data_IF_544362868324
#
_entry.id   IF_544362868324
#
_cell.length_a   1.000
_cell.length_b   1.000
_cell.length_c   1.000
_cell.angle_alpha   90.00
_cell.angle_beta   90.00
_cell.angle_gamma   90.00
#
_symmetry.space_group_name_H-M   'P 1'
#
loop_
_entity.id
_entity.type
_entity.pdbx_description
1 polymer ?
#
# COMPACT_ATOMS: atom_id res chain seq x y z
N UNK A 1 -10.72 32.98 53.21
CA UNK A 1 -10.39 31.79 53.80
C UNK A 1 -10.30 30.54 53.84
N UNK A 2 -8.99 29.94 53.64
CA UNK A 2 -8.55 28.94 53.82
C UNK A 2 -9.12 27.61 54.14
N UNK A 3 -9.26 26.72 53.79
CA UNK A 3 -8.51 25.06 54.23
C UNK A 3 -8.04 24.13 53.22
N UNK A 4 -7.40 24.21 52.32
CA UNK A 4 -6.25 22.60 52.90
C UNK A 4 -7.01 21.27 52.21
N UNK A 5 -5.92 20.42 51.40
CA UNK A 5 -4.53 20.00 50.99
C UNK A 5 -4.88 19.00 50.65
N UNK A 6 -3.61 18.30 49.33
CA UNK A 6 -3.38 17.09 49.04
C UNK A 6 -4.35 16.65 47.86
N UNK A 7 -3.32 16.55 46.51
CA UNK A 7 -2.28 15.63 45.92
C UNK A 7 -2.40 14.53 45.58
N UNK A 8 -2.88 14.16 44.37
CA UNK A 8 -2.65 13.02 43.73
C UNK A 8 -2.12 13.24 42.40
N UNK A 9 -0.55 13.89 42.00
CA UNK A 9 -0.05 13.53 40.94
C UNK A 9 0.32 12.45 40.32
N UNK A 10 -0.25 11.92 39.74
CA UNK A 10 0.40 10.47 38.76
C UNK A 10 0.99 10.92 37.44
N UNK A 11 2.03 11.28 37.74
CA UNK A 11 3.01 11.60 36.13
C UNK A 11 3.96 10.21 36.82
N UNK A 12 3.05 9.49 35.51
CA UNK A 12 3.49 8.25 35.38
C UNK A 12 4.65 8.54 34.52
N UNK A 13 6.00 8.19 34.46
CA UNK A 13 6.73 7.99 33.73
C UNK A 13 6.72 7.22 32.31
N UNK A 14 5.91 6.81 31.32
CA UNK A 14 6.09 6.11 30.53
C UNK A 14 7.80 6.23 29.78
N UNK A 15 9.14 5.95 30.52
CA UNK A 15 9.89 6.19 29.73
C UNK A 15 10.44 4.89 29.92
N UNK A 16 9.91 3.69 28.78
CA UNK A 16 10.58 2.54 28.44
C UNK A 16 9.69 1.72 27.27
N UNK A 17 11.21 1.94 26.33
CA UNK A 17 11.03 1.39 25.23
C UNK A 17 10.72 1.87 24.17
N UNK A 18 10.90 2.95 23.85
CA UNK A 18 11.45 3.02 22.06
C UNK A 18 12.40 2.19 21.81
N UNK A 19 12.13 1.21 21.48
CA UNK A 19 12.82 0.15 20.49
C UNK A 19 13.53 0.98 19.60
N UNK A 20 14.30 0.91 19.14
CA UNK A 20 15.05 1.23 17.60
C UNK A 20 14.31 -0.05 16.77
N UNK A 21 13.32 0.90 15.96
CA UNK A 21 12.99 -0.23 14.97
C UNK A 21 13.99 -0.20 13.87
N UNK A 22 15.07 -1.13 14.14
CA UNK A 22 15.93 -2.05 13.49
C UNK A 22 15.26 -2.02 12.33
N UNK A 23 15.77 -1.97 10.95
CA UNK A 23 15.18 -2.21 9.40
C UNK A 23 16.00 -3.42 9.74
N UNK A 24 15.87 -4.41 10.16
CA UNK A 24 16.35 -5.91 10.10
C UNK A 24 16.00 -6.19 9.06
N UNK A 25 16.19 -6.03 7.90
CA UNK A 25 16.61 -7.34 7.29
C UNK A 25 17.14 -9.02 7.68
N UNK A 26 15.83 -9.47 6.80
CA UNK A 26 16.07 -11.09 6.43
C UNK A 26 14.86 -11.89 7.12
N UNK A 27 13.83 -12.38 6.72
CA UNK A 27 13.71 -13.80 6.85
C UNK A 27 13.68 -14.82 5.88
N UNK A 28 14.49 -14.56 5.01
CA UNK A 28 14.34 -15.26 3.78
C UNK A 28 15.16 -16.18 3.77
N UNK A 29 16.03 -16.39 4.65
CA UNK A 29 16.94 -17.10 4.61
C UNK A 29 16.75 -18.49 6.26
N UNK A 30 16.05 -18.28 7.16
CA UNK A 30 15.25 -18.21 8.40
C UNK A 30 14.36 -19.80 7.93
N UNK A 31 13.73 -19.20 7.21
CA UNK A 31 12.14 -19.93 6.57
C UNK A 31 12.63 -21.22 6.16
N UNK A 32 11.76 -22.45 6.45
CA UNK A 32 12.15 -23.61 5.59
C UNK A 32 11.29 -23.45 4.28
N UNK A 33 11.28 -24.29 3.16
CA UNK A 33 10.79 -24.82 2.47
C UNK A 33 9.02 -24.70 2.68
N UNK A 34 8.64 -25.56 3.71
CA UNK A 34 7.42 -25.85 4.43
C UNK A 34 6.97 -24.53 4.94
N UNK A 35 7.53 -24.06 5.56
CA UNK A 35 6.58 -22.97 6.27
C UNK A 35 6.41 -22.00 5.51
N UNK A 36 7.75 -21.61 3.71
CA UNK A 36 6.78 -20.39 2.66
C UNK A 36 5.78 -20.88 2.40
N UNK A 37 5.91 -22.89 1.68
CA UNK A 37 4.49 -23.07 1.34
C UNK A 37 3.24 -22.76 2.14
N UNK A 38 3.43 -22.61 3.51
CA UNK A 38 2.16 -22.85 4.25
C UNK A 38 2.08 -21.38 4.63
N UNK A 39 2.59 -20.40 4.72
CA UNK A 39 2.14 -18.92 4.19
C UNK A 39 1.82 -18.30 2.95
N UNK A 40 2.43 -18.84 2.19
CA UNK A 40 1.88 -18.98 0.70
C UNK A 40 0.37 -19.45 0.41
N UNK A 41 -0.12 -20.71 1.06
CA UNK A 41 -1.40 -20.92 1.23
C UNK A 41 -2.39 -20.18 1.84
N UNK A 42 -1.74 -20.09 3.31
CA UNK A 42 -2.74 -18.85 4.47
C UNK A 42 -3.23 -17.53 3.59
N UNK A 43 -2.04 -17.24 2.89
CA UNK A 43 -1.70 -15.76 1.85
C UNK A 43 -2.78 -15.94 0.99
N UNK A 44 -2.71 -16.82 -0.13
CA UNK A 44 -4.25 -16.95 -0.98
C UNK A 44 -5.89 -17.03 -0.67
N UNK A 45 -5.55 -18.09 0.81
CA UNK A 45 -6.96 -18.21 1.15
C UNK A 45 -7.47 -17.27 1.76
N UNK A 46 -6.53 -16.13 2.47
CA UNK A 46 -6.90 -14.76 3.11
C UNK A 46 -7.54 -14.11 2.23
N UNK A 47 -6.79 -13.13 0.88
CA UNK A 47 -6.94 -12.95 -0.13
C UNK A 47 -8.00 -13.81 -0.47
N UNK A 48 -8.26 -15.12 -1.04
CA UNK A 48 -9.57 -15.10 -1.86
C UNK A 48 -10.82 -15.14 -1.15
N UNK A 49 -11.24 -15.50 0.24
CA UNK A 49 -12.34 -15.35 1.47
C UNK A 49 -12.19 -14.05 1.84
N UNK A 50 -11.29 -13.26 2.00
CA UNK A 50 -11.16 -12.20 2.43
C UNK A 50 -11.25 -10.74 1.75
N UNK A 51 -10.43 -10.02 2.18
CA UNK A 51 -10.12 -8.26 1.54
C UNK A 51 -8.77 -8.39 1.16
N UNK A 52 -9.12 -7.76 -0.50
CA UNK A 52 -7.41 -7.29 -0.84
C UNK A 52 -7.78 -5.60 -0.34
N UNK A 53 -6.92 -5.28 0.19
CA UNK A 53 -6.74 -3.71 0.49
C UNK A 53 -5.81 -2.71 -0.74
N UNK A 54 -6.20 -2.42 -1.78
CA UNK A 54 -5.37 -1.51 -2.58
C UNK A 54 -4.83 -0.34 -1.39
N UNK A 55 -3.51 -0.37 -1.65
CA UNK A 55 -2.91 0.89 -0.60
C UNK A 55 -2.59 1.94 -1.44
N UNK A 56 -2.94 3.20 -2.49
CA UNK A 56 -2.87 4.42 -3.10
C UNK A 56 -1.09 4.86 -2.30
N UNK A 57 -0.42 5.08 -2.93
CA UNK A 57 0.41 6.51 -2.29
C UNK A 57 -0.51 7.96 -2.99
N UNK A 58 -0.04 8.56 -1.47
CA UNK A 58 -0.59 10.12 -1.62
C UNK A 58 0.59 10.82 -1.90
N UNK A 59 1.91 10.53 -1.78
CA UNK A 59 2.67 11.25 -1.82
C UNK A 59 2.82 12.28 -0.51
N UNK A 60 1.97 12.08 0.40
CA UNK A 60 1.88 13.43 1.32
C UNK A 60 2.89 14.03 2.10
N UNK A 61 4.17 13.27 2.46
CA UNK A 61 5.32 14.15 3.42
C UNK A 61 6.15 15.05 2.13
N UNK A 62 5.92 14.25 0.60
CA UNK A 62 6.79 14.97 -0.10
C UNK A 62 5.86 16.35 -0.50
N UNK A 63 4.64 16.41 -0.31
CA UNK A 63 4.05 17.68 -0.82
C UNK A 63 3.94 18.29 0.52
N UNK A 64 3.41 17.86 1.61
CA UNK A 64 3.86 18.48 2.60
C UNK A 64 5.06 19.77 3.03
N UNK A 65 6.43 18.90 2.64
CA UNK A 65 7.35 19.30 2.45
C UNK A 65 7.94 20.94 1.41
N UNK A 66 7.47 20.34 -0.08
CA UNK A 66 7.05 21.04 -0.95
C UNK A 66 6.42 22.48 -1.01
N UNK A 67 5.24 22.07 -0.16
CA UNK A 67 4.46 23.36 0.45
C UNK A 67 5.46 24.64 1.47
N UNK A 68 5.54 23.89 2.71
CA UNK A 68 6.61 24.04 3.51
C UNK A 68 7.55 24.93 2.82
N UNK A 69 8.22 24.67 1.98
CA UNK A 69 9.45 25.47 0.87
C UNK A 69 8.91 26.36 -0.03
N UNK A 70 7.13 26.58 -0.09
CA UNK A 70 6.54 27.69 -1.10
C UNK A 70 6.24 28.71 -0.43
N UNK A 71 5.78 28.46 0.97
CA UNK A 71 5.62 28.92 2.26
C UNK A 71 6.60 29.72 2.63
N UNK A 72 7.76 29.47 2.36
CA UNK A 72 8.89 30.03 3.28
C UNK A 72 8.91 31.77 3.34
N UNK A 73 9.08 32.45 3.73
CA UNK A 73 9.58 34.09 3.84
C UNK A 73 11.07 34.49 3.04
N UNK A 74 11.72 33.34 2.97
CA UNK A 74 13.48 33.53 2.00
C UNK A 74 12.67 33.73 0.71
N UNK A 75 11.66 33.41 -0.14
CA UNK A 75 11.65 33.44 -1.62
C UNK A 75 10.79 34.98 -2.09
N UNK A 76 11.08 35.04 -3.31
CA UNK A 76 10.47 36.02 -3.63
C UNK A 76 9.39 35.69 -4.05
N UNK A 77 8.77 36.25 -4.92
CA UNK A 77 7.10 35.97 -5.53
C UNK A 77 7.08 35.19 -6.85
N UNK A 78 8.26 35.06 -7.73
CA UNK A 78 8.61 34.54 -8.48
C UNK A 78 8.95 32.98 -8.47
N UNK A 79 9.21 32.59 -7.32
CA UNK A 79 9.75 31.66 -6.68
C UNK A 79 8.71 31.45 -5.83
N UNK A 80 7.53 31.67 -5.21
CA UNK A 80 7.14 31.23 -4.61
C UNK A 80 6.02 30.38 -5.41
N UNK A 81 5.72 31.62 -6.84
CA UNK A 81 5.18 31.34 -7.51
C UNK A 81 5.23 29.66 -8.73
N UNK A 82 6.41 29.76 -8.90
CA UNK A 82 6.84 28.44 -9.61
C UNK A 82 6.68 26.99 -8.72
N UNK A 83 6.99 27.20 -7.06
CA UNK A 83 7.09 26.03 -6.10
C UNK A 83 5.40 25.62 -6.12
N UNK A 84 4.61 26.87 -6.31
CA UNK A 84 3.15 26.26 -6.07
C UNK A 84 2.50 25.27 -7.35
N UNK A 85 3.45 26.28 -8.28
CA UNK A 85 2.82 25.09 -9.88
C UNK A 85 3.80 23.95 -9.70
N UNK A 86 4.81 23.79 -8.81
CA UNK A 86 5.20 22.01 -8.86
C UNK A 86 4.23 21.15 -7.83
N UNK A 87 3.71 21.77 -6.64
CA UNK A 87 3.19 21.23 -5.62
C UNK A 87 1.87 20.93 -6.75
N UNK A 88 1.02 21.67 -7.51
CA UNK A 88 -0.20 21.50 -8.16
C UNK A 88 0.07 20.29 -9.05
N UNK A 89 1.13 20.37 -9.94
CA UNK A 89 1.93 19.62 -10.59
C UNK A 89 2.00 17.84 -10.01
N UNK A 90 2.38 17.67 -8.97
CA UNK A 90 3.07 16.54 -8.27
C UNK A 90 1.34 15.93 -7.55
N UNK A 91 -0.09 17.40 -7.05
CA UNK A 91 -0.86 16.32 -6.36
C UNK A 91 -1.66 15.64 -7.79
N UNK A 92 -1.55 16.25 -9.30
CA UNK A 92 -2.55 15.90 -9.78
C UNK A 92 -1.99 15.19 -10.35
N UNK A 93 -0.71 14.93 -10.67
CA UNK A 93 0.19 13.26 -11.17
C UNK A 93 -0.38 12.14 -10.29
N UNK A 94 -0.13 12.44 -8.67
CA UNK A 94 -0.80 11.62 -7.72
C UNK A 94 -2.03 11.62 -8.30
N UNK A 95 -3.00 12.10 -8.11
CA UNK A 95 -4.67 11.95 -8.31
C UNK A 95 -4.60 11.16 -9.21
N UNK A 96 -3.88 11.20 -10.33
CA UNK A 96 -4.18 10.73 -12.20
C UNK A 96 -3.54 8.84 -12.42
N UNK A 97 -2.64 9.33 -11.36
CA UNK A 97 -2.07 7.84 -11.29
C UNK A 97 -2.78 6.99 -10.54
N UNK A 98 -3.28 7.52 -9.36
CA UNK A 98 -4.42 6.59 -8.49
C UNK A 98 -5.58 6.45 -9.15
N UNK A 99 -6.37 7.42 -9.89
CA UNK A 99 -7.27 7.47 -10.68
C UNK A 99 -7.12 5.84 -11.45
N UNK A 100 -6.20 5.80 -12.08
CA UNK A 100 -5.95 5.09 -13.20
C UNK A 100 -6.08 3.83 -12.67
N UNK A 101 -4.81 3.52 -11.70
CA UNK A 101 -4.70 2.07 -10.86
C UNK A 101 -6.23 1.99 -10.04
N UNK A 102 -6.94 2.70 -9.57
CA UNK A 102 -8.29 2.29 -9.17
C UNK A 102 -9.43 1.48 -10.73
N UNK A 103 -9.18 2.59 -11.50
CA UNK A 103 -10.19 2.20 -12.33
C UNK A 103 -9.44 0.88 -12.95
N UNK A 104 -8.20 0.42 -13.16
CA UNK A 104 -7.86 -0.36 -13.82
C UNK A 104 -8.20 -2.03 -13.10
N UNK A 105 -8.46 -1.62 -11.66
CA UNK A 105 -8.44 -2.65 -10.26
C UNK A 105 -10.09 -2.94 -10.55
N UNK A 106 -11.18 -1.66 -10.71
CA UNK A 106 -12.41 -1.82 -10.82
C UNK A 106 -12.93 -2.29 -11.99
N UNK A 107 -11.95 -2.60 -13.32
CA UNK A 107 -12.22 -2.93 -14.41
C UNK A 107 -11.99 -4.54 -14.40
N UNK A 108 -10.78 -5.05 -13.55
CA UNK A 108 -10.01 -6.58 -13.64
C UNK A 108 -9.83 -6.81 -12.36
N UNK A 109 -10.36 -6.39 -11.63
CA UNK A 109 -10.25 -7.28 -10.32
C UNK A 109 -11.27 -8.37 -9.84
N UNK A 110 -11.34 -8.86 -10.13
CA UNK A 110 -12.52 -10.14 -9.76
C UNK A 110 -12.68 -11.45 -8.55
N UNK A 111 -11.31 -11.15 -8.28
CA UNK A 111 -10.69 -12.40 -7.48
C UNK A 111 -11.21 -12.43 -5.98
N UNK A 112 -11.41 -11.24 -4.87
CA UNK A 112 -12.56 -11.09 -3.91
C UNK A 112 -12.78 -10.11 -3.87
N UNK A 113 -13.04 -9.10 -2.64
CA UNK A 113 -13.55 -7.89 -2.36
C UNK A 113 -12.14 -6.98 -2.14
N UNK A 114 -12.41 -5.95 -2.90
CA UNK A 114 -11.06 -5.00 -2.83
C UNK A 114 -12.03 -3.35 -1.68
N UNK A 115 -11.08 -3.27 -1.19
CA UNK A 115 -11.42 -1.86 -0.37
C UNK A 115 -10.07 -0.85 -0.94
N UNK A 116 -9.88 0.23 -0.88
CA UNK A 116 -9.02 1.29 -1.38
C UNK A 116 -8.65 2.40 0.05
N UNK A 117 -7.60 2.35 0.06
CA UNK A 117 -6.99 3.30 0.90
C UNK A 117 -5.88 4.14 0.30
N UNK A 118 -5.40 5.56 1.00
CA UNK A 118 -4.17 5.96 1.05
C UNK A 118 -3.24 5.34 2.02
N UNK A 119 -1.91 5.77 1.95
CA UNK A 119 -0.82 5.23 2.82
C UNK A 119 -1.01 5.92 3.85
N UNK A 120 -1.49 7.04 3.96
CA UNK A 120 -1.65 7.43 5.09
C UNK A 120 -2.20 7.03 6.24
N UNK A 121 -3.55 6.03 6.07
CA UNK A 121 -4.25 5.13 6.63
C UNK A 121 -3.38 4.25 7.43
N UNK A 122 -2.24 3.73 6.94
CA UNK A 122 -1.32 2.42 7.49
C UNK A 122 -1.57 2.39 8.80
N UNK A 123 -1.51 3.83 9.94
CA UNK A 123 -1.48 3.84 11.23
C UNK A 123 -2.73 3.45 11.58
N UNK A 124 -3.72 4.29 11.27
CA UNK A 124 -4.92 3.59 11.61
C UNK A 124 -5.32 1.88 11.37
N UNK A 125 -5.50 1.63 10.42
CA UNK A 125 -5.49 -0.15 9.92
C UNK A 125 -4.79 -0.79 11.07
N UNK A 126 -3.33 -0.71 11.33
CA UNK A 126 -2.44 -1.03 12.26
C UNK A 126 -2.90 -1.04 13.63
N UNK A 127 -3.38 0.28 13.88
CA UNK A 127 -4.48 0.52 15.24
C UNK A 127 -5.75 -0.70 15.45
N UNK A 128 -6.18 -1.10 14.38
CA UNK A 128 -7.39 -2.11 14.36
C UNK A 128 -8.42 -1.20 13.83
N UNK A 129 -7.97 0.09 13.61
CA UNK A 129 -9.43 0.69 13.01
C UNK A 129 -9.85 0.18 11.80
N UNK A 130 -11.58 -0.47 11.39
CA UNK A 130 -11.35 -1.08 10.43
C UNK A 130 -12.55 -0.59 9.77
N UNK A 131 -12.88 0.91 9.88
CA UNK A 131 -13.70 1.68 8.61
C UNK A 131 -13.23 3.35 8.80
N UNK A 132 -13.68 4.02 7.80
CA UNK A 132 -13.54 5.52 8.44
C UNK A 132 -12.78 6.31 7.14
N UNK A 133 -12.00 5.02 6.86
CA UNK A 133 -10.59 5.95 6.00
C UNK A 133 -10.93 5.05 4.79
N UNK A 134 -11.84 4.41 4.27
CA UNK A 134 -11.70 3.65 3.02
C UNK A 134 -12.40 4.66 1.99
N UNK A 135 -11.89 4.54 0.45
CA UNK A 135 -12.24 5.39 -0.69
C UNK A 135 -12.75 4.79 -1.24
N UNK A 136 -14.00 5.42 -2.24
CA UNK A 136 -14.80 5.01 -3.44
C UNK A 136 -13.87 5.10 -4.79
N UNK A 137 -14.68 4.98 -5.55
CA UNK A 137 -13.87 4.71 -7.02
C UNK A 137 -12.92 6.27 -7.63
N UNK A 138 -14.28 7.08 -6.84
CA UNK A 138 -13.44 8.36 -7.24
C UNK A 138 -12.25 8.99 -6.44
N UNK A 139 -11.98 7.98 -5.46
CA UNK A 139 -10.72 8.47 -4.78
C UNK A 139 -11.28 9.55 -3.42
N UNK A 140 -12.98 9.36 -2.89
CA UNK A 140 -13.58 9.98 -2.08
C UNK A 140 -14.04 9.06 -1.13
N UNK A 141 -13.78 9.76 0.08
CA UNK A 141 -13.95 9.03 1.48
C UNK A 141 -15.47 8.25 1.47
N UNK A 142 -15.65 6.76 1.82
CA UNK A 142 -16.60 5.97 1.49
C UNK A 142 -17.09 5.74 2.89
N UNK A 143 -17.80 6.15 3.60
CA UNK A 143 -18.69 6.10 4.98
C UNK A 143 -19.37 4.94 5.17
N UNK A 144 -19.24 3.94 3.85
CA UNK A 144 -20.07 2.87 4.24
C UNK A 144 -18.98 1.48 4.05
N UNK A 145 -17.82 1.72 3.19
CA UNK A 145 -16.78 1.16 3.40
C UNK A 145 -16.03 0.77 4.84
N UNK A 146 -16.59 -0.86 5.30
CA UNK A 146 -15.72 -1.19 6.38
C UNK A 146 -15.06 -2.71 6.35
N UNK A 147 -13.95 -2.84 7.00
CA UNK A 147 -13.20 -3.98 6.52
C UNK A 147 -13.89 -5.40 7.48
N UNK A 148 -14.49 -4.70 8.32
CA UNK A 148 -15.44 -5.54 9.27
C UNK A 148 -14.15 -6.97 9.92
N UNK A 149 -14.98 -7.96 9.89
CA UNK A 149 -13.86 -9.47 10.63
C UNK A 149 -13.31 -9.84 9.29
N UNK A 150 -13.27 -9.64 8.58
CA UNK A 150 -12.95 -10.31 7.40
C UNK A 150 -11.27 -10.33 7.36
N UNK A 151 -10.39 -11.36 6.90
CA UNK A 151 -8.79 -11.44 6.67
C UNK A 151 -8.64 -10.50 5.79
N UNK A 152 -7.44 -9.73 5.53
CA UNK A 152 -6.97 -8.75 4.69
C UNK A 152 -5.58 -9.01 4.38
N UNK A 153 -5.25 -8.83 2.87
CA UNK A 153 -4.02 -8.47 2.28
C UNK A 153 -3.95 -7.31 1.73
N UNK A 154 -2.73 -6.81 1.63
CA UNK A 154 -2.58 -5.69 1.12
C UNK A 154 -1.84 -5.42 -0.57
N UNK A 155 -2.25 -4.73 -1.39
CA UNK A 155 -1.72 -4.34 -2.41
C UNK A 155 -1.14 -3.02 -2.71
N UNK A 156 0.40 -3.00 -3.15
CA UNK A 156 0.31 -1.99 -3.76
C UNK A 156 1.56 -1.39 -4.61
N UNK A 157 1.02 -0.11 -5.30
CA UNK A 157 2.02 -0.12 -6.67
C UNK A 157 3.49 0.76 -6.24
N UNK A 158 4.53 0.18 -6.85
CA UNK A 158 6.19 0.34 -6.20
C UNK A 158 6.94 -0.57 -6.30
N UNK A 159 7.93 -0.33 -6.07
CA UNK A 159 9.56 -1.59 -6.23
C UNK A 159 8.83 -2.62 -4.96
N UNK A 160 9.83 -3.74 -5.37
CA UNK A 160 9.21 -4.44 -4.45
C UNK A 160 10.92 -4.97 -3.48
N UNK A 161 11.00 -4.48 -2.22
CA UNK A 161 12.30 -4.53 -1.22
C UNK A 161 13.17 -5.59 -1.99
N UNK A 162 12.92 -6.84 -1.99
CA UNK A 162 13.91 -7.97 -2.36
C UNK A 162 14.47 -8.22 -3.88
N UNK A 163 13.38 -7.04 -4.74
CA UNK A 163 14.30 -7.19 -5.92
C UNK A 163 15.16 -6.28 -5.86
N UNK A 164 16.54 -6.15 -5.31
CA UNK A 164 17.29 -5.14 -5.46
C UNK A 164 17.69 -4.58 -6.87
N UNK A 165 17.90 -5.68 -7.71
CA UNK A 165 18.71 -5.81 -9.10
C UNK A 165 17.06 -5.34 -10.33
N UNK A 166 15.92 -5.03 -9.87
CA UNK A 166 15.02 -5.15 -10.82
C UNK A 166 14.40 -3.39 -10.66
N UNK A 167 15.01 -2.40 -11.38
CA UNK A 167 14.49 -0.98 -11.52
C UNK A 167 12.99 -1.01 -11.96
N UNK A 168 12.23 -1.99 -11.89
CA UNK A 168 11.06 -2.15 -12.48
C UNK A 168 9.74 -2.00 -11.36
N UNK A 169 8.93 -0.89 -11.37
CA UNK A 169 7.84 -0.94 -10.60
C UNK A 169 6.46 -2.22 -11.30
N UNK A 170 5.85 -2.41 -9.58
CA UNK A 170 4.64 -3.41 -9.99
C UNK A 170 3.89 -3.46 -9.41
N UNK A 171 2.80 -4.17 -8.99
CA UNK A 171 1.70 -4.73 -7.84
C UNK A 171 2.61 -5.75 -6.58
N UNK A 172 2.32 -4.76 -5.53
CA UNK A 172 3.69 -5.50 -4.58
C UNK A 172 2.53 -6.13 -3.58
N UNK A 173 2.38 -7.51 -3.21
CA UNK A 173 1.37 -7.96 -2.20
C UNK A 173 2.12 -7.84 -0.92
N UNK A 174 1.53 -7.86 0.15
CA UNK A 174 2.04 -7.38 1.79
C UNK A 174 0.83 -8.29 2.02
N UNK A 175 1.54 -8.74 3.76
CA UNK A 175 0.97 -9.05 4.78
C UNK A 175 0.36 -8.07 5.50
N UNK A 176 -0.25 -8.67 6.77
CA UNK A 176 -0.78 -7.73 7.23
C UNK A 176 -0.19 -6.81 8.61
N UNK A 177 1.08 -7.09 8.53
CA UNK A 177 2.15 -6.62 9.19
C UNK A 177 2.72 -5.68 8.23
N UNK A 178 2.75 -5.68 6.79
CA UNK A 178 3.15 -4.75 5.66
C UNK A 178 3.94 -4.60 5.30
N UNK A 179 4.56 -6.38 5.75
CA UNK A 179 5.52 -7.18 5.00
C UNK A 179 5.59 -7.71 3.30
N UNK A 180 6.28 -7.56 2.50
CA UNK A 180 6.34 -7.92 1.59
C UNK A 180 6.12 -9.89 1.61
N UNK A 181 4.81 -10.09 0.62
CA UNK A 181 4.74 -12.07 0.89
C UNK A 181 6.00 -12.57 0.11
N UNK A 182 6.50 -13.89 0.10
CA UNK A 182 7.17 -14.20 -0.07
C UNK A 182 6.86 -15.43 -1.59
N UNK A 183 8.07 -15.55 -2.18
CA UNK A 183 7.77 -17.09 -3.04
C UNK A 183 7.59 -17.65 -2.08
N UNK A 184 6.43 -19.25 -2.61
CA UNK A 184 6.47 -19.44 -4.09
C UNK A 184 5.05 -18.80 -4.36
N UNK A 185 4.12 -17.89 -3.42
CA UNK A 185 3.70 -16.85 -3.61
C UNK A 185 3.86 -15.98 -4.35
N UNK A 186 2.94 -15.72 -6.09
CA UNK A 186 2.74 -14.76 -6.25
C UNK A 186 3.08 -12.91 -6.20
N UNK A 187 3.92 -12.82 -5.00
CA UNK A 187 3.92 -11.32 -4.57
C UNK A 187 4.04 -10.19 -5.36
N UNK A 188 5.03 -10.33 -6.58
CA UNK A 188 5.71 -9.43 -6.93
C UNK A 188 4.67 -9.43 -8.27
N UNK A 189 4.85 -8.16 -9.17
CA UNK A 189 3.51 -8.45 -10.69
C UNK A 189 4.16 -7.14 -11.43
N UNK A 190 5.32 -7.23 -12.69
CA UNK A 190 5.71 -5.90 -13.06
C UNK A 190 5.76 -6.37 -14.68
N UNK A 191 5.72 -5.43 -15.35
CA UNK A 191 6.18 -5.79 -16.96
C UNK A 191 7.43 -5.56 -17.34
N UNK A 192 7.76 -6.46 -17.95
CA UNK A 192 9.19 -6.52 -18.44
C UNK A 192 9.07 -5.98 -19.18
N UNK A 193 10.49 -5.84 -20.33
CA UNK A 193 10.35 -4.63 -21.10
C UNK A 193 9.97 -4.80 -22.26
N UNK A 194 10.20 -5.94 -22.63
CA UNK A 194 9.80 -6.39 -23.79
C UNK A 194 8.05 -6.36 -23.89
N UNK A 195 7.41 -6.73 -22.72
CA UNK A 195 6.11 -7.09 -22.75
C UNK A 195 5.33 -4.97 -22.79
N UNK A 196 6.15 -4.56 -22.24
CA UNK A 196 6.66 -2.49 -22.24
C UNK A 196 5.74 -2.17 -23.92
N UNK A 197 7.35 -2.90 -24.06
CA UNK A 197 7.92 -2.32 -25.75
C UNK A 197 6.54 -2.97 -26.92
N UNK A 198 6.19 -4.34 -26.71
CA UNK A 198 5.61 -5.21 -27.64
C UNK A 198 3.61 -4.13 -27.19
N UNK A 199 3.80 -4.02 -26.58
CA UNK A 199 2.30 -3.22 -26.07
C UNK A 199 2.39 -1.69 -25.95
N UNK A 200 3.69 -1.27 -26.13
CA UNK A 200 3.98 0.76 -26.27
C UNK A 200 2.82 1.07 -24.98
N UNK A 201 3.20 0.46 -23.87
CA UNK A 201 2.69 0.87 -22.58
C UNK A 201 3.82 1.30 -21.69
N UNK A 202 3.90 2.61 -21.01
CA UNK A 202 4.44 2.92 -19.98
C UNK A 202 3.80 3.76 -18.55
N UNK A 203 4.31 3.50 -17.47
CA UNK A 203 3.58 3.94 -16.26
C UNK A 203 3.32 5.24 -16.54
N UNK A 204 3.22 6.28 -17.16
CA UNK A 204 2.16 7.40 -17.76
C UNK A 204 1.40 7.40 -18.44
N UNK A 205 0.90 6.36 -18.55
CA UNK A 205 -0.36 5.72 -18.90
C UNK A 205 -1.18 4.76 -18.30
N UNK A 206 -2.53 5.06 -18.88
CA UNK A 206 -4.01 3.82 -17.89
C UNK A 206 -3.24 2.22 -18.34
N UNK A 207 -3.22 2.22 -19.68
CA UNK A 207 -3.65 0.56 -19.75
C UNK A 207 -2.00 0.27 -19.75
N UNK A 208 -1.05 0.54 -18.83
CA UNK A 208 -0.16 0.04 -18.23
C UNK A 208 -0.97 -0.49 -17.04
N UNK A 209 -1.12 0.08 -16.37
CA UNK A 209 -2.05 -0.40 -14.70
C UNK A 209 -3.28 -1.64 -15.22
N UNK A 210 -4.12 -1.39 -16.42
CA UNK A 210 -4.97 -2.37 -16.84
C UNK A 210 -4.17 -3.65 -16.98
N UNK A 211 -3.39 -3.81 -18.06
CA UNK A 211 -2.47 -4.59 -18.48
C UNK A 211 -1.41 -5.38 -17.17
N UNK A 212 -1.39 -4.52 -15.98
CA UNK A 212 -0.68 -4.78 -14.66
C UNK A 212 -1.51 -5.75 -13.49
N UNK A 213 -2.63 -5.28 -13.69
CA UNK A 213 -3.53 -5.74 -12.68
C UNK A 213 -4.64 -6.93 -13.25
N UNK A 214 -4.85 -6.76 -14.57
CA UNK A 214 -4.98 -8.40 -14.93
C UNK A 214 -3.85 -9.37 -14.99
N UNK A 215 -2.74 -8.87 -15.39
CA UNK A 215 -1.53 -10.13 -14.74
C UNK A 215 -1.43 -10.81 -13.69
N UNK A 216 -1.72 -9.42 -12.71
CA UNK A 216 -2.00 -9.99 -11.14
C UNK A 216 -3.31 -11.18 -10.81
N UNK A 217 -4.51 -10.63 -11.51
CA UNK A 217 -5.34 -11.54 -11.18
C UNK A 217 -5.19 -13.25 -12.15
N UNK A 218 -4.48 -12.87 -13.01
CA UNK A 218 -4.05 -14.20 -13.87
C UNK A 218 -2.94 -15.16 -12.92
N UNK A 219 -2.39 -14.42 -12.09
CA UNK A 219 -1.17 -15.00 -11.58
C UNK A 219 -2.26 -15.55 -10.01
N UNK A 220 -2.93 -14.90 -9.39
CA UNK A 220 -4.00 -15.22 -8.09
C UNK A 220 -4.38 -16.26 -8.48
N UNK A 221 -5.27 -16.36 -9.50
CA UNK A 221 -6.40 -17.40 -10.26
C UNK A 221 -5.40 -18.63 -10.54
N UNK A 222 -3.94 -18.96 -10.89
CA UNK A 222 -3.75 -19.68 -11.48
C UNK A 222 -2.79 -20.38 -10.02
N UNK A 223 -2.26 -19.41 -9.38
CA UNK A 223 -2.01 -19.88 -7.91
C UNK A 223 -2.48 -20.72 -6.95
N UNK A 224 -4.10 -20.33 -6.67
CA UNK A 224 -5.19 -20.80 -5.67
C UNK A 224 -5.29 -22.21 -6.35
N UNK A 225 -6.07 -22.02 -8.46
CA UNK A 225 -5.87 -23.02 -8.73
C UNK A 225 -4.83 -24.38 -8.56
N UNK A 226 -3.67 -24.04 -8.68
CA UNK A 226 -3.07 -25.09 -8.00
C UNK A 226 -3.18 -25.43 -6.88
N UNK A 227 -3.36 -24.81 -5.72
CA UNK A 227 -3.45 -25.01 -4.43
C UNK A 227 -4.83 -25.86 -3.89
N UNK A 228 -5.73 -25.40 -4.86
CA UNK A 228 -7.24 -26.44 -4.89
C UNK A 228 -6.90 -27.91 -5.58
N UNK A 229 -6.08 -28.04 -6.44
CA UNK A 229 -5.87 -29.30 -7.38
C UNK A 229 -4.51 -30.19 -6.68
N UNK A 230 -4.17 -29.60 -5.59
CA UNK A 230 -3.22 -30.50 -4.08
C UNK A 230 -3.90 -30.81 -3.36
N UNK A 231 -5.44 -30.40 -2.97
CA UNK A 231 -6.22 -30.94 -2.30
C UNK A 231 -5.85 -30.25 -0.84
N UNK A 232 -5.29 -29.02 -1.31
CA UNK A 232 -4.99 -28.18 0.39
C UNK A 232 -6.78 -26.97 0.56
#
# INVERSE_FOLDING_TARGET
MNRLTLIATFLVFASAAFGQYDADTEPYDSLTAGQRKEMALHAIHAIKNGVLILRLESNHRKIEEMERLAGSTDLNEEEKSKWQTRVAAVKEDTRRRNKWLVDAFAAKYDFSRLLIMYDTATQLLKQDLRSGYFLNQNLELDAAASLGEAPYRLVRFGKASYERSSSANGLVLLDEEFRELLSPFPYFVSLNIFEKMRRQVNESKPEYFEVLVAKLVNRLNRFYGKVIAEGH
#
